data_IF_003411711647
#
_entry.id   IF_003411711647
#
_cell.length_a   1.000
_cell.length_b   1.000
_cell.length_c   1.000
_cell.angle_alpha   90.00
_cell.angle_beta   90.00
_cell.angle_gamma   90.00
#
_symmetry.space_group_name_H-M   'P 1'
#
loop_
_entity.id
_entity.type
_entity.pdbx_description
1 polymer ?
#
# COMPACT_ATOMS: atom_id res chain seq x y z
N UNK A 1 0.12 -22.44 -4.27
CA UNK A 1 -0.01 -21.32 -5.62
C UNK A 1 -0.64 -19.73 -4.75
N UNK A 2 -2.01 -20.33 -4.14
CA UNK A 2 -2.77 -19.12 -3.88
C UNK A 2 -2.71 -18.76 -2.46
N UNK A 3 -2.09 -19.55 -1.53
CA UNK A 3 -1.97 -19.17 -0.09
C UNK A 3 -1.29 -18.11 -0.22
N UNK A 4 -0.38 -17.56 -0.17
CA UNK A 4 -0.06 -16.22 -0.05
C UNK A 4 -0.78 -15.20 -0.64
N UNK A 5 -1.44 -15.22 -1.70
CA UNK A 5 -2.66 -13.98 -1.92
C UNK A 5 -3.50 -13.96 -0.72
N UNK A 6 -3.76 -15.52 -0.42
CA UNK A 6 -5.31 -15.43 0.45
C UNK A 6 -4.32 -15.05 2.29
N UNK A 7 -3.21 -14.95 2.28
CA UNK A 7 -2.71 -15.04 3.71
C UNK A 7 -2.78 -13.20 3.15
N UNK A 8 -2.03 -12.64 2.33
CA UNK A 8 -2.34 -11.18 2.46
C UNK A 8 -3.84 -10.36 2.46
N UNK A 9 -4.43 -11.62 1.61
CA UNK A 9 -6.02 -10.52 1.79
C UNK A 9 -6.71 -11.20 3.15
N UNK A 10 -6.16 -12.16 3.57
CA UNK A 10 -6.87 -12.23 5.32
C UNK A 10 -6.63 -10.96 6.17
N UNK A 11 -5.05 -11.00 5.92
CA UNK A 11 -4.40 -10.06 6.76
C UNK A 11 -5.17 -8.69 7.15
N UNK A 12 -5.62 -8.69 5.29
CA UNK A 12 -6.12 -6.76 5.73
C UNK A 12 -7.30 -7.29 6.34
N UNK A 13 -8.15 -8.28 6.89
CA UNK A 13 -9.77 -8.24 7.29
C UNK A 13 -9.80 -7.25 9.00
N UNK A 14 -8.59 -7.69 9.64
CA UNK A 14 -8.95 -6.84 10.92
C UNK A 14 -9.09 -5.26 10.74
N UNK A 15 -8.19 -4.92 9.46
CA UNK A 15 -8.35 -3.16 9.15
C UNK A 15 -9.91 -2.67 9.32
N UNK A 16 -10.85 -3.20 8.86
CA UNK A 16 -11.85 -3.19 8.50
C UNK A 16 -12.87 -2.77 10.04
N UNK A 17 -12.60 -3.27 11.07
CA UNK A 17 -12.97 -3.31 12.17
C UNK A 17 -12.12 -2.55 12.88
N UNK A 18 -10.52 -2.18 12.79
CA UNK A 18 -9.46 -1.47 13.55
C UNK A 18 -8.86 -0.85 12.40
N UNK A 19 -9.04 0.31 11.57
CA UNK A 19 -8.04 0.77 10.78
C UNK A 19 -6.83 1.15 11.45
N UNK A 20 -5.64 0.76 10.92
CA UNK A 20 -4.22 0.93 11.33
C UNK A 20 -3.17 1.34 10.42
N UNK A 21 -3.49 2.76 9.31
CA UNK A 21 -3.14 2.74 8.59
C UNK A 21 -1.39 2.97 8.23
N UNK A 22 -0.73 2.82 9.35
CA UNK A 22 0.79 2.81 9.39
C UNK A 22 1.10 1.46 9.29
N UNK A 23 0.18 0.50 9.15
CA UNK A 23 0.47 -1.06 9.03
C UNK A 23 -0.01 -1.20 8.02
N UNK A 24 -1.20 -1.16 7.66
CA UNK A 24 -2.66 -1.47 6.68
C UNK A 24 -2.03 -1.07 5.21
N UNK A 25 -0.86 -0.10 4.80
CA UNK A 25 -0.65 0.58 3.73
C UNK A 25 0.44 -0.62 3.16
N UNK A 26 1.23 -1.03 3.78
CA UNK A 26 2.38 -2.29 3.25
C UNK A 26 1.41 -3.90 3.09
N UNK A 27 0.31 -4.04 4.11
CA UNK A 27 -0.35 -4.70 3.16
C UNK A 27 -1.26 -4.96 2.37
N UNK A 28 -1.43 -3.84 1.60
CA UNK A 28 -2.01 -3.45 0.24
C UNK A 28 -0.68 -3.67 -0.89
N UNK A 29 0.33 -2.96 -0.26
CA UNK A 29 1.43 -2.93 -1.30
C UNK A 29 2.20 -4.15 -1.38
N UNK A 30 1.89 -5.27 -0.18
CA UNK A 30 2.66 -6.57 -0.35
C UNK A 30 1.75 -7.33 -1.30
N UNK A 31 0.35 -7.03 -1.35
CA UNK A 31 -0.50 -8.24 -1.85
C UNK A 31 -0.82 -7.37 -3.15
N UNK A 32 -0.22 -6.00 -4.05
CA UNK A 32 -0.20 -5.88 -5.42
C UNK A 32 0.64 -6.48 -5.95
N UNK A 33 1.96 -5.86 -5.17
CA UNK A 33 3.32 -6.78 -5.91
C UNK A 33 3.20 -8.11 -6.11
N UNK A 34 2.94 -8.77 -5.43
CA UNK A 34 1.81 -10.31 -5.36
C UNK A 34 1.20 -10.19 -6.45
N UNK A 35 0.16 -9.51 -6.72
CA UNK A 35 -0.44 -9.72 -7.91
C UNK A 35 -0.23 -9.55 -9.13
N UNK A 36 0.68 -8.13 -9.25
CA UNK A 36 1.87 -7.84 -10.55
C UNK A 36 2.84 -9.05 -10.65
N UNK A 37 3.32 -10.03 -10.12
CA UNK A 37 3.84 -11.17 -10.05
C UNK A 37 3.00 -11.72 -10.70
N UNK A 38 1.86 -12.19 -10.83
CA UNK A 38 0.69 -12.79 -10.88
C UNK A 38 0.48 -12.77 -12.20
N UNK A 39 0.63 -11.58 -12.89
CA UNK A 39 -0.01 -11.08 -14.05
C UNK A 39 -1.38 -11.01 -13.62
N UNK A 40 -1.54 -10.38 -12.50
CA UNK A 40 -2.72 -10.09 -12.50
C UNK A 40 -3.05 -8.25 -12.58
N UNK A 41 -2.55 -7.31 -13.34
CA UNK A 41 -2.40 -5.86 -13.39
C UNK A 41 -3.36 -5.43 -12.90
N UNK A 42 -4.96 -5.36 -12.74
CA UNK A 42 -5.21 -4.60 -12.71
C UNK A 42 -5.96 -4.49 -11.48
N UNK A 43 -5.95 -5.77 -10.65
CA UNK A 43 -6.19 -6.28 -9.16
C UNK A 43 -4.95 -5.15 -8.80
N UNK A 44 -3.75 -5.66 -8.78
CA UNK A 44 -2.62 -4.80 -8.31
C UNK A 44 -2.54 -3.66 -8.32
N UNK A 45 -2.77 -2.61 -9.65
CA UNK A 45 -3.80 -1.51 -9.51
C UNK A 45 -4.17 -1.05 -8.50
N UNK A 46 -5.18 -2.07 -8.36
CA UNK A 46 -6.51 -1.41 -7.80
C UNK A 46 -5.91 -1.98 -6.03
N UNK A 47 -4.53 -2.52 -5.81
CA UNK A 47 -4.25 -2.63 -4.39
C UNK A 47 -2.99 -1.37 -4.02
N UNK A 48 -2.51 -0.87 -5.38
CA UNK A 48 -1.54 0.00 -4.66
C UNK A 48 -2.18 1.16 -4.93
N UNK A 49 -3.57 1.52 -5.45
CA UNK A 49 -4.56 2.72 -5.05
C UNK A 49 -4.66 2.80 -3.75
N UNK A 50 -4.85 1.60 -3.29
CA UNK A 50 -5.58 1.57 -1.85
C UNK A 50 -4.31 1.96 -1.11
N UNK A 51 -3.17 1.29 -1.20
CA UNK A 51 -1.71 1.84 -0.64
C UNK A 51 -1.37 3.69 -0.47
N UNK A 52 -1.75 3.66 -1.66
CA UNK A 52 -1.69 5.33 -1.84
C UNK A 52 -2.82 6.14 -1.38
N UNK A 53 -3.33 5.86 -0.79
CA UNK A 53 -4.71 6.58 -0.18
C UNK A 53 -4.28 6.76 1.42
N UNK A 54 -3.91 5.73 1.39
CA UNK A 54 -3.65 5.05 3.13
C UNK A 54 -2.15 6.07 3.13
N UNK A 55 -1.23 6.07 2.43
CA UNK A 55 0.48 6.90 2.36
C UNK A 55 -0.04 8.35 2.12
N UNK A 56 -0.79 8.59 1.25
CA UNK A 56 -1.54 10.32 1.28
C UNK A 56 -1.93 11.11 2.58
N UNK A 57 -2.95 10.14 3.15
CA UNK A 57 -3.65 10.14 4.66
C UNK A 57 -1.91 10.22 5.45
N UNK A 58 -1.31 9.88 5.50
CA UNK A 58 -0.06 9.44 6.45
C UNK A 58 0.90 10.95 6.24
N UNK A 59 1.03 10.92 5.12
CA UNK A 59 1.72 12.25 4.46
C UNK A 59 1.04 13.72 5.20
N UNK A 60 -0.32 13.72 4.79
CA UNK A 60 -0.62 14.43 5.17
C UNK A 60 -0.61 14.92 6.73
N UNK A 61 -0.60 14.10 7.62
CA UNK A 61 -1.11 13.85 8.85
C UNK A 61 0.62 14.51 9.31
N UNK A 62 1.93 14.51 9.03
CA UNK A 62 2.94 14.76 9.55
C UNK A 62 2.58 16.38 8.94
N UNK A 63 3.20 17.22 10.20
CA UNK A 63 2.76 18.46 10.00
C UNK A 63 4.78 18.90 9.67
N UNK A 64 5.27 18.29 10.19
CA UNK A 64 6.97 18.88 9.87
C UNK A 64 7.22 18.44 8.44
N UNK A 65 7.24 19.66 7.48
CA UNK A 65 7.76 19.51 6.28
C UNK A 65 9.12 18.57 6.14
N UNK A 66 10.00 18.42 6.83
CA UNK A 66 11.16 17.60 6.59
C UNK A 66 10.79 16.22 7.16
N UNK A 67 9.87 15.87 8.35
CA UNK A 67 9.71 14.18 7.95
C UNK A 67 8.70 14.09 7.52
N UNK A 68 7.92 14.62 6.89
CA UNK A 68 7.12 14.38 5.59
C UNK A 68 8.22 13.76 4.07
N UNK A 69 8.85 15.10 4.03
CA UNK A 69 9.79 14.56 2.94
C UNK A 69 10.72 13.29 2.89
N UNK A 70 11.41 12.83 4.31
CA UNK A 70 12.00 11.96 4.69
C UNK A 70 10.89 10.87 4.46
N UNK A 71 9.51 10.48 5.17
CA UNK A 71 8.90 9.77 4.89
C UNK A 71 8.33 9.44 3.25
N UNK A 72 8.24 10.31 2.23
CA UNK A 72 7.89 10.24 1.07
C UNK A 72 9.23 10.03 0.61
N UNK A 73 10.32 10.24 1.35
CA UNK A 73 11.39 9.22 0.33
C UNK A 73 11.92 7.63 0.25
N UNK A 74 10.93 7.41 1.71
CA UNK A 74 10.84 5.87 1.93
C UNK A 74 10.60 4.95 1.14
N UNK A 75 11.96 4.27 0.09
CA UNK A 75 11.76 3.20 -1.10
C UNK A 75 10.26 2.66 -1.48
N UNK A 76 10.18 1.71 0.09
CA UNK A 76 8.30 1.39 -0.28
C UNK A 76 7.40 1.95 -0.49
N UNK A 77 7.33 3.57 0.02
CA UNK A 77 6.25 4.29 -0.29
C UNK A 77 6.26 5.08 -1.05
N UNK A 78 7.68 5.29 -2.00
CA UNK A 78 8.04 5.91 -3.41
C UNK A 78 7.79 5.03 -4.84
N UNK A 79 7.83 3.71 -3.97
CA UNK A 79 7.54 2.61 -5.09
C UNK A 79 5.64 2.83 -4.77
N UNK A 80 4.83 2.69 -4.16
CA UNK A 80 3.20 2.81 -3.90
C UNK A 80 2.63 3.92 -4.90
N UNK A 81 3.82 5.16 -4.45
CA UNK A 81 3.20 6.44 -5.47
C UNK A 81 3.37 6.54 -6.98
N UNK A 82 4.49 5.34 -7.05
CA UNK A 82 4.67 5.34 -8.22
C UNK A 82 4.14 4.58 -9.49
N UNK A 83 3.95 3.18 -8.72
CA UNK A 83 3.12 2.30 -9.44
C UNK A 83 1.43 2.74 -9.24
N UNK A 84 0.86 3.14 -8.12
CA UNK A 84 -0.35 3.79 -8.11
C UNK A 84 -0.60 4.73 -9.40
N UNK A 85 0.25 5.41 -9.59
CA UNK A 85 -0.15 6.28 -10.60
C UNK A 85 0.19 6.09 -12.20
N UNK A 86 0.69 4.55 -12.45
CA UNK A 86 0.77 4.04 -13.30
C UNK A 86 -0.30 3.26 -14.33
N UNK A 87 -0.35 3.71 -15.30
CA UNK A 87 -1.42 3.08 -16.16
C UNK A 87 -1.13 2.33 -17.37
#
# INVERSE_FOLDING_TARGET
HNTAEEELTRSLEPFAAHPMPLIEWRHHAALARLLASRRRPAAARESFARAEVLVQGLAASIHDPALRDMFLQIRSVREVLARATAT
#
